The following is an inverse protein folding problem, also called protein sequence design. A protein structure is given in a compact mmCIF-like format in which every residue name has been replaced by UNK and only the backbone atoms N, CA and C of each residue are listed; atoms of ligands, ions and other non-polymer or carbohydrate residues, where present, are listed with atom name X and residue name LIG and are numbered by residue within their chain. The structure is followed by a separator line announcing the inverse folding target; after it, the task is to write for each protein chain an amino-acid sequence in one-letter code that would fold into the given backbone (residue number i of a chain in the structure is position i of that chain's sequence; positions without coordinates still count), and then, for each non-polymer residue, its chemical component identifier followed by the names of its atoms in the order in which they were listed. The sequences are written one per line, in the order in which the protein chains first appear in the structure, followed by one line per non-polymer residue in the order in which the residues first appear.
data_IF_324565986917
#
_entry.id   IF_324565986917
#
_cell.length_a   1.000
_cell.length_b   1.000
_cell.length_c   1.000
_cell.angle_alpha   90.00
_cell.angle_beta   90.00
_cell.angle_gamma   90.00
#
_symmetry.space_group_name_H-M   'P 1'
#
loop_
_entity.id
_entity.type
_entity.pdbx_description
1 polymer ?
#
# COMPACT_ATOMS: atom_id res chain seq x y z
N UNK A 1 -17.51 8.18 -0.95
CA UNK A 1 -16.92 6.75 -1.39
C UNK A 1 -15.61 7.36 -1.83
N UNK A 2 -15.45 7.93 -3.37
CA UNK A 2 -14.31 8.64 -3.53
C UNK A 2 -13.34 9.51 -2.72
N UNK A 3 -13.46 10.18 -1.90
CA UNK A 3 -12.72 11.01 -0.86
C UNK A 3 -12.05 10.40 -0.08
N UNK A 4 -13.30 9.06 0.41
CA UNK A 4 -12.44 8.00 1.39
C UNK A 4 -11.40 6.96 0.77
N UNK A 5 -11.53 6.62 -0.56
CA UNK A 5 -10.83 5.59 -0.97
C UNK A 5 -9.32 6.74 -1.52
N UNK A 6 -9.54 8.00 -1.89
CA UNK A 6 -8.47 8.48 -2.08
C UNK A 6 -7.58 8.65 -0.91
N UNK A 7 -8.03 9.17 0.15
CA UNK A 7 -7.84 8.98 1.76
C UNK A 7 -6.95 7.72 2.27
N UNK A 8 -7.66 7.02 1.73
CA UNK A 8 -6.88 5.79 1.86
C UNK A 8 -5.66 5.11 1.39
N UNK A 9 -5.88 5.46 -0.19
CA UNK A 9 -4.72 4.87 -0.75
C UNK A 9 -3.44 6.08 -0.98
N UNK A 10 -3.54 7.24 -0.28
CA UNK A 10 -2.75 8.51 -0.64
C UNK A 10 -2.01 7.54 0.90
N UNK A 11 -2.71 7.22 2.12
CA UNK A 11 -2.02 7.28 3.59
C UNK A 11 -1.17 6.09 3.36
N UNK A 12 -1.48 4.67 2.92
CA UNK A 12 -0.60 3.99 2.54
C UNK A 12 0.85 4.27 1.55
N UNK A 13 0.48 4.97 0.27
CA UNK A 13 1.68 5.66 0.01
C UNK A 13 2.71 6.38 0.78
N UNK A 14 2.28 7.36 1.98
CA UNK A 14 3.15 7.94 2.69
C UNK A 14 3.37 7.67 3.55
N UNK A 15 3.18 5.74 4.10
CA UNK A 15 3.51 5.34 5.08
C UNK A 15 5.22 4.28 4.14
N UNK A 16 4.20 4.10 3.09
CA UNK A 16 5.66 3.87 2.15
C UNK A 16 6.99 4.07 2.31
N UNK A 17 7.12 5.88 1.23
CA UNK A 17 7.72 6.63 0.94
C UNK A 17 8.56 7.07 2.50
N UNK A 18 7.85 7.21 3.44
CA UNK A 18 8.79 7.48 5.01
C UNK A 18 9.25 6.18 5.21
N UNK A 19 8.89 5.00 5.05
CA UNK A 19 9.66 3.98 5.47
C UNK A 19 11.12 3.49 4.72
N UNK A 20 10.84 3.72 3.62
CA UNK A 20 11.89 4.02 2.60
C UNK A 20 12.69 4.91 2.66
N UNK A 21 12.47 6.25 3.11
CA UNK A 21 12.94 7.42 4.11
C UNK A 21 14.02 6.88 5.10
N UNK A 22 13.31 6.55 6.16
CA UNK A 22 14.02 6.24 7.28
C UNK A 22 15.36 4.83 7.47
N UNK A 23 14.92 3.45 6.66
CA UNK A 23 15.94 2.75 6.33
C UNK A 23 16.86 3.05 5.73
N UNK A 24 16.93 4.08 4.63
CA UNK A 24 17.83 5.15 4.11
C UNK A 24 19.19 5.57 4.61
N UNK A 25 18.25 6.26 5.98
CA UNK A 25 19.10 7.12 6.99
C UNK A 25 19.50 5.99 8.08
N UNK A 26 19.00 5.12 8.48
CA UNK A 26 19.38 4.06 9.94
C UNK A 26 20.60 3.45 9.09
N UNK A 27 20.96 3.03 7.62
CA UNK A 27 21.73 1.70 7.10
C UNK A 27 22.31 2.23 6.39
N UNK A 28 23.24 3.62 6.39
CA UNK A 28 24.27 4.28 4.98
C UNK A 28 25.37 3.59 4.59
N UNK A 29 26.09 2.54 5.24
CA UNK A 29 26.90 1.40 5.18
C UNK A 29 26.90 0.23 4.73
N UNK A 30 25.19 -0.58 4.21
CA UNK A 30 25.32 -1.71 3.92
C UNK A 30 24.50 -1.91 2.60
N UNK A 31 25.20 -2.72 2.01
CA UNK A 31 24.50 -3.12 0.61
C UNK A 31 23.03 -2.68 0.26
N UNK A 32 23.02 -1.34 -0.32
CA UNK A 32 21.72 -1.22 -0.71
C UNK A 32 20.83 -1.83 -1.62
N UNK A 33 21.23 -2.57 -2.25
CA UNK A 33 20.04 -3.99 -2.20
C UNK A 33 19.42 -4.65 -1.21
N UNK A 34 19.94 -4.93 0.01
CA UNK A 34 19.42 -5.72 0.80
C UNK A 34 18.82 -5.17 1.95
N UNK A 35 19.35 -3.70 2.28
CA UNK A 35 18.51 -2.43 3.19
C UNK A 35 17.21 -2.42 2.25
N UNK A 36 17.16 -2.62 0.96
CA UNK A 36 15.43 -2.21 0.15
C UNK A 36 14.85 -3.23 0.66
N UNK A 37 15.51 -4.81 0.24
CA UNK A 37 14.60 -5.97 0.54
C UNK A 37 14.06 -6.30 1.65
N UNK A 38 15.00 -6.02 2.69
CA UNK A 38 14.31 -5.51 3.95
C UNK A 38 13.26 -4.82 4.44
N UNK A 39 13.54 -2.89 3.93
CA UNK A 39 12.91 -2.58 3.56
C UNK A 39 11.08 -3.04 3.65
N UNK A 40 11.52 -3.69 2.24
CA UNK A 40 10.24 -3.86 1.38
C UNK A 40 8.99 -4.87 2.22
N UNK A 41 9.90 -6.13 2.48
CA UNK A 41 9.78 -7.14 3.08
C UNK A 41 8.77 -6.82 4.33
N UNK A 42 9.04 -5.82 5.35
CA UNK A 42 8.37 -5.39 6.34
C UNK A 42 7.62 -4.63 6.18
N UNK A 43 7.26 -3.71 4.78
CA UNK A 43 6.98 -2.63 4.45
C UNK A 43 4.84 -3.57 3.78
N UNK A 44 5.73 -4.77 3.21
CA UNK A 44 4.84 -5.44 2.16
C UNK A 44 4.15 -6.17 3.14
N UNK A 45 4.40 -6.62 4.36
CA UNK A 45 3.61 -7.64 5.38
C UNK A 45 2.76 -7.07 6.25
N UNK A 46 2.92 -5.43 6.19
CA UNK A 46 2.11 -4.71 6.83
C UNK A 46 0.85 -4.20 5.59
N UNK A 47 1.21 -3.60 4.84
CA UNK A 47 0.52 -3.09 3.36
C UNK A 47 -0.81 -4.67 3.49
N UNK A 48 -0.21 -5.47 3.17
CA UNK A 48 -0.94 -6.51 2.56
C UNK A 48 -1.91 -7.12 3.45
N UNK A 49 -1.50 -7.08 5.19
CA UNK A 49 -2.22 -7.41 6.07
C UNK A 49 -3.43 -6.06 6.20
N UNK A 50 -3.23 -5.14 6.29
CA UNK A 50 -3.93 -4.01 6.66
C UNK A 50 -5.53 -3.88 5.34
N UNK A 51 -4.69 -4.17 4.18
CA UNK A 51 -5.71 -4.34 3.25
C UNK A 51 -6.64 -5.38 2.88
N UNK A 52 -6.16 -6.53 3.52
CA UNK A 52 -6.59 -7.59 3.38
C UNK A 52 -8.00 -7.28 4.07
N UNK A 53 -7.51 -7.31 5.54
CA UNK A 53 -8.47 -6.70 6.69
C UNK A 53 -9.76 -5.64 6.02
N UNK A 54 -9.14 -4.77 5.84
CA UNK A 54 -10.13 -4.04 4.98
C UNK A 54 -11.03 -4.26 3.99
N UNK A 55 -10.68 -5.02 2.77
CA UNK A 55 -11.36 -5.76 2.02
C UNK A 55 -11.82 -6.65 2.88
N UNK A 56 -12.05 -7.54 3.44
CA UNK A 56 -13.01 -8.60 4.44
C UNK A 56 -14.11 -8.11 4.89
N UNK A 57 -13.52 -6.91 5.57
CA UNK A 57 -14.83 -5.90 6.16
C UNK A 57 -15.59 -5.16 5.40
N UNK A 58 -15.45 -5.01 3.90
CA UNK A 58 -16.23 -4.11 2.73
C UNK A 58 -16.71 -5.29 2.19
N UNK A 59 -15.81 -6.62 1.98
CA UNK A 59 -16.89 -7.71 1.82
C UNK A 59 -17.96 -8.29 2.26
N UNK A 60 -17.42 -8.45 3.87
CA UNK A 60 -19.40 -8.69 4.95
C UNK A 60 -20.30 -7.36 4.55
N UNK A 61 -19.41 -6.27 4.64
CA UNK A 61 -20.60 -5.28 4.49
C UNK A 61 -21.35 -5.16 3.17
N UNK A 62 -20.54 -5.85 2.50
CA UNK A 62 -21.60 -5.96 0.67
C UNK A 62 -22.27 -6.92 0.85
N UNK A 63 -22.21 -8.09 1.58
CA UNK A 63 -23.05 -9.26 1.54
C UNK A 63 -24.36 -8.66 1.97
N UNK A 64 -24.11 -8.34 3.61
CA UNK A 64 -25.30 -8.36 4.56
C UNK A 64 -25.53 -7.00 4.77
N UNK A 65 -25.04 -5.95 4.54
CA UNK A 65 -25.25 -4.26 3.95
C UNK A 65 -26.75 -4.18 2.77
N UNK A 66 -27.12 -2.84 3.24
CA UNK A 66 -28.66 -2.94 2.86
C UNK A 66 -28.50 -2.34 1.71
N UNK A 67 -29.27 -2.02 0.51
CA UNK A 67 -29.19 -1.31 -0.60
C UNK A 67 -28.50 0.06 -0.86
N UNK A 68 -28.79 0.86 -0.08
CA UNK A 68 -27.78 2.37 0.48
C UNK A 68 -26.22 2.27 0.55
N UNK A 69 -26.06 1.33 0.94
CA UNK A 69 -24.68 0.70 1.69
C UNK A 69 -23.39 -0.10 0.35
N UNK A 70 -24.19 -1.01 -0.12
CA UNK A 70 -23.66 -2.08 -1.38
C UNK A 70 -23.03 -1.31 -2.40
N UNK A 71 -23.58 0.13 -2.56
CA UNK A 71 -22.96 0.85 -4.16
C UNK A 71 -22.20 2.03 -3.26
N UNK A 72 -21.69 2.00 -2.11
CA UNK A 72 -20.91 2.79 -1.54
C UNK A 72 -20.03 1.98 -1.10
N UNK A 73 -19.83 0.70 -0.66
CA UNK A 73 -18.94 -0.74 -0.62
C UNK A 73 -18.51 -1.19 -1.74
N UNK A 74 -18.99 -1.13 -3.03
CA UNK A 74 -18.30 -1.34 -3.95
C UNK A 74 -17.41 -0.77 -4.46
N UNK A 75 -18.02 0.63 -4.50
CA UNK A 75 -16.74 1.52 -4.97
C UNK A 75 -15.07 1.87 -4.10
N UNK A 76 -15.77 1.89 -2.30
CA UNK A 76 -14.49 1.15 -1.50
C UNK A 76 -13.64 0.01 -1.85
N UNK A 77 -14.35 -1.41 -1.96
CA UNK A 77 -13.60 -2.18 -2.21
C UNK A 77 -12.91 -2.00 -3.71
N UNK A 78 -13.29 -1.63 -5.26
CA UNK A 78 -12.95 -1.45 -6.18
C UNK A 78 -11.49 -0.14 -5.80
N UNK A 79 -11.68 0.67 -4.76
CA UNK A 79 -10.75 1.69 -4.35
C UNK A 79 -9.32 1.25 -3.34
N UNK A 80 -9.66 -0.11 -2.45
CA UNK A 80 -8.83 -0.44 -2.10
C UNK A 80 -8.36 -1.27 -2.74
N UNK A 81 -8.70 -2.23 -4.01
CA UNK A 81 -8.23 -3.08 -4.59
C UNK A 81 -7.04 -2.64 -5.45
N UNK A 82 -7.22 -1.24 -6.43
CA UNK A 82 -6.27 -0.85 -7.21
C UNK A 82 -5.42 0.56 -6.49
N UNK A 83 -5.93 0.37 -5.41
CA UNK A 83 -4.90 1.36 -4.13
C UNK A 83 -3.64 -0.05 -3.58
N UNK A 84 -4.31 -0.72 -3.03
CA UNK A 84 -3.32 -1.72 -2.87
C UNK A 84 -2.07 -2.53 -4.16
N UNK A 85 -2.78 -2.54 -5.13
CA UNK A 85 -2.18 -2.85 -6.16
C UNK A 85 -1.29 -1.82 -6.65
N UNK A 86 -1.54 -0.69 -7.07
CA UNK A 86 -0.81 0.15 -7.34
C UNK A 86 0.34 0.81 -6.31
N UNK A 87 0.38 0.54 -4.81
CA UNK A 87 0.98 0.27 -3.99
C UNK A 87 2.47 -0.51 -4.27
N UNK A 88 1.64 -1.89 -4.49
CA UNK A 88 2.51 -2.71 -4.75
C UNK A 88 2.90 -2.79 -5.77
N UNK A 89 2.66 -3.09 -7.13
CA UNK A 89 3.30 -2.85 -8.15
C UNK A 89 3.91 -1.48 -9.00
N UNK A 90 3.29 -0.63 -8.40
CA UNK A 90 4.09 0.59 -8.86
C UNK A 90 5.22 1.30 -8.11
N UNK A 91 5.24 1.43 -6.15
CA UNK A 91 5.81 2.03 -5.53
C UNK A 91 7.36 0.72 -5.45
N UNK A 92 6.90 -0.62 -5.49
CA UNK A 92 8.15 -1.51 -5.62
C UNK A 92 9.38 -1.35 -6.57
N UNK A 93 8.75 -1.31 -8.30
CA UNK A 93 9.55 -1.18 -9.14
C UNK A 93 10.20 -0.09 -9.28
N UNK A 94 9.60 1.39 -9.20
CA UNK A 94 9.76 2.57 -8.75
C UNK A 94 10.89 3.07 -8.02
N UNK A 95 10.83 2.32 -7.13
CA UNK A 95 12.12 2.39 -5.42
C UNK A 95 13.53 1.54 -6.30
N UNK A 96 13.14 0.48 -6.92
CA UNK A 96 14.21 -0.38 -7.36
C UNK A 96 14.49 0.24 -8.72
N UNK A 97 14.02 1.08 -9.46
CA UNK A 97 14.61 1.79 -10.37
C UNK A 97 15.37 3.09 -9.98
N UNK A 98 14.68 3.60 -9.46
CA UNK A 98 15.22 4.98 -8.97
C UNK A 98 16.70 4.78 -8.03
N UNK A 99 17.22 3.30 -7.68
CA UNK A 99 18.37 2.97 -7.15
C UNK A 99 18.95 2.42 -7.72
N UNK A 100 18.71 1.90 -9.31
CA UNK A 100 19.67 1.42 -10.36
C UNK A 100 19.60 2.45 -10.85
N UNK A 101 19.51 3.81 -10.82
CA UNK A 101 20.20 4.90 -11.84
C UNK A 101 21.29 6.23 -11.31
N UNK A 102 21.87 4.89 -9.40
CA UNK A 102 23.02 5.76 -9.20
C UNK A 102 24.16 4.92 -9.44
N UNK A 103 24.28 4.25 -10.51
CA UNK A 103 25.49 3.77 -11.33
C UNK A 103 26.38 4.79 -11.94
#
# INVERSE_FOLDING_TARGET
AILTAIGYSINDKVVIFDRVREFFHLYPKRDRTQVFNDSLNTTLARTINTSLCTFIVLLCIFILGGDSVRSFSFAMMLGVIFGTLSSLFVASPIAYLILNRKK
#
